data_IF_498815655441
#
_entry.id   IF_498815655441
#
_cell.length_a   1.000
_cell.length_b   1.000
_cell.length_c   1.000
_cell.angle_alpha   90.00
_cell.angle_beta   90.00
_cell.angle_gamma   90.00
#
_symmetry.space_group_name_H-M   'P 1'
#
loop_
_entity.id
_entity.type
_entity.pdbx_description
1 polymer ?
#
# COMPACT_ATOMS: atom_id res chain seq x y z
N UNK A 1 13.53 -17.92 10.61
CA UNK A 1 13.05 -17.99 11.69
C UNK A 1 14.05 -17.26 12.97
N UNK A 2 13.49 -15.56 13.13
CA UNK A 2 14.97 -14.44 13.56
C UNK A 2 14.71 -13.88 12.42
N UNK A 3 14.30 -12.72 12.20
CA UNK A 3 13.84 -11.73 13.38
C UNK A 3 12.67 -10.81 12.84
N UNK A 4 11.56 -11.41 13.59
CA UNK A 4 10.36 -9.71 14.06
C UNK A 4 10.96 -9.29 15.25
N UNK A 5 11.69 -8.21 15.05
CA UNK A 5 12.75 -7.76 16.39
C UNK A 5 11.80 -7.53 17.51
N UNK A 6 11.30 -8.32 18.45
CA UNK A 6 11.08 -8.16 20.04
C UNK A 6 11.76 -7.58 20.49
N UNK A 7 11.63 -6.32 21.00
CA UNK A 7 12.78 -5.46 21.61
C UNK A 7 11.86 -4.43 22.17
N UNK A 8 10.95 -5.19 23.62
CA UNK A 8 10.40 -4.08 24.34
C UNK A 8 10.67 -3.82 25.77
N UNK A 9 11.68 -2.40 25.96
CA UNK A 9 11.91 -1.62 27.52
C UNK A 9 10.17 -1.11 28.22
N UNK A 10 10.40 -1.41 29.41
CA UNK A 10 9.25 -1.35 30.18
C UNK A 10 8.39 -0.08 29.73
N UNK A 11 7.10 -0.79 29.88
CA UNK A 11 6.07 0.36 30.33
C UNK A 11 4.73 0.92 29.84
N UNK A 12 4.68 0.20 28.55
CA UNK A 12 3.35 0.48 27.74
C UNK A 12 3.41 -0.84 26.78
N UNK A 13 1.87 -1.53 26.78
CA UNK A 13 1.63 -2.78 26.12
C UNK A 13 1.28 -2.20 24.95
N UNK A 14 1.59 -2.05 24.20
CA UNK A 14 1.31 -1.99 22.90
C UNK A 14 1.13 -3.32 22.24
N UNK A 15 0.03 -3.90 21.83
CA UNK A 15 -0.24 -5.19 21.26
C UNK A 15 -0.22 -4.63 20.05
N UNK A 16 0.93 -4.51 19.10
CA UNK A 16 1.01 -4.87 17.33
C UNK A 16 1.95 -4.84 17.23
N UNK A 17 2.34 -5.76 15.86
CA UNK A 17 3.10 -5.75 15.16
C UNK A 17 3.96 -4.52 14.64
N UNK A 18 5.19 -4.41 14.64
CA UNK A 18 5.94 -3.08 13.97
C UNK A 18 6.52 -3.45 12.48
N UNK A 19 6.71 -2.55 11.66
CA UNK A 19 6.92 -2.25 10.40
C UNK A 19 8.22 -1.44 10.38
N UNK A 20 9.47 -1.58 10.17
CA UNK A 20 10.46 -0.38 10.09
C UNK A 20 10.59 -0.02 8.88
N UNK A 21 10.09 1.12 8.32
CA UNK A 21 10.48 2.01 6.74
C UNK A 21 12.14 2.67 6.86
N UNK A 22 13.18 2.15 6.44
CA UNK A 22 14.77 2.34 6.52
C UNK A 22 15.29 2.61 5.43
N UNK A 23 15.80 4.01 5.29
CA UNK A 23 16.22 4.16 4.10
C UNK A 23 18.08 3.88 3.95
N UNK A 24 18.19 2.89 2.73
CA UNK A 24 19.04 2.56 3.00
C UNK A 24 19.56 2.86 1.34
N UNK A 25 19.77 3.98 1.24
CA UNK A 25 20.86 4.12 -0.41
C UNK A 25 21.60 3.90 -1.05
N UNK A 26 22.91 3.36 -0.43
CA UNK A 26 24.36 2.86 -0.23
C UNK A 26 23.79 1.10 -0.16
N UNK A 27 22.72 0.55 -0.28
CA UNK A 27 22.19 -0.57 -0.53
C UNK A 27 20.82 -1.03 -1.26
N UNK A 28 20.61 -0.03 -2.34
CA UNK A 28 20.01 -0.42 -3.71
C UNK A 28 18.48 0.05 -3.11
N UNK A 29 17.77 0.60 -1.69
CA UNK A 29 16.44 0.81 -1.07
C UNK A 29 16.42 1.91 -0.86
N UNK A 30 17.11 3.44 -1.70
CA UNK A 30 16.77 4.58 -1.50
C UNK A 30 15.08 5.01 -1.42
N UNK A 31 14.56 5.95 -0.35
CA UNK A 31 13.61 6.44 -0.33
C UNK A 31 13.45 7.46 -1.13
N UNK A 32 12.43 7.97 -2.07
CA UNK A 32 11.94 9.74 -2.53
C UNK A 32 12.50 10.56 -1.81
N UNK A 33 11.68 10.39 -0.06
CA UNK A 33 11.79 11.56 0.51
C UNK A 33 13.06 11.22 1.29
N UNK A 34 14.46 10.34 1.25
CA UNK A 34 15.42 9.56 1.75
C UNK A 34 15.25 9.62 3.39
N UNK A 35 15.63 10.10 4.53
CA UNK A 35 15.87 10.02 5.74
C UNK A 35 14.71 10.38 6.27
N UNK A 36 13.99 11.10 5.52
CA UNK A 36 13.11 11.95 5.98
C UNK A 36 11.36 10.81 6.08
N UNK A 37 11.86 10.37 5.01
CA UNK A 37 10.56 8.60 4.82
C UNK A 37 10.80 7.57 5.44
N UNK A 38 12.01 7.82 6.19
CA UNK A 38 12.11 7.02 7.52
C UNK A 38 11.11 6.92 8.68
N UNK A 39 10.38 5.98 8.92
CA UNK A 39 9.20 5.74 9.84
C UNK A 39 9.17 4.43 10.70
N UNK A 40 8.36 4.40 11.57
CA UNK A 40 8.24 3.23 12.32
C UNK A 40 6.53 2.89 12.78
N UNK A 41 6.11 1.68 11.67
CA UNK A 41 4.30 1.84 11.31
C UNK A 41 3.77 0.57 12.42
N UNK A 42 3.13 0.64 13.19
CA UNK A 42 2.41 0.06 14.12
C UNK A 42 1.05 -1.02 12.78
N UNK A 43 0.84 -1.95 13.08
CA UNK A 43 0.43 -2.70 12.15
C UNK A 43 -0.82 -3.74 12.40
N UNK A 44 -1.82 -4.08 12.04
CA UNK A 44 -3.10 -4.48 12.74
C UNK A 44 -2.92 -5.71 12.77
N UNK A 45 -3.12 -6.43 13.64
CA UNK A 45 -3.17 -7.98 13.53
C UNK A 45 -3.39 -9.00 13.04
N UNK A 46 -4.84 -8.77 12.52
CA UNK A 46 -5.37 -8.92 10.55
C UNK A 46 -3.89 -9.08 9.68
N UNK A 47 -3.27 -7.87 9.47
CA UNK A 47 -2.28 -7.25 8.63
C UNK A 47 -0.93 -8.39 9.06
N UNK A 48 -0.72 -8.45 10.53
CA UNK A 48 0.55 -9.37 10.75
C UNK A 48 0.57 -10.81 10.60
N UNK A 49 -1.18 -11.41 10.68
CA UNK A 49 -0.99 -12.70 10.31
C UNK A 49 -1.51 -12.93 8.94
N UNK A 50 -1.81 -12.07 8.15
CA UNK A 50 -1.59 -11.97 6.59
C UNK A 50 0.00 -12.13 6.28
N UNK A 51 0.98 -11.11 6.62
CA UNK A 51 2.57 -11.12 6.68
C UNK A 51 3.37 -12.33 6.97
N UNK A 52 3.05 -12.96 7.94
CA UNK A 52 3.21 -13.95 8.68
C UNK A 52 3.24 -15.23 7.91
N UNK A 53 2.03 -15.43 7.44
CA UNK A 53 1.20 -16.44 6.83
C UNK A 53 1.86 -16.77 5.26
N UNK A 54 2.10 -15.38 4.49
CA UNK A 54 2.93 -14.90 3.24
C UNK A 54 4.13 -15.58 3.58
N UNK A 55 5.23 -14.81 4.14
CA UNK A 55 6.32 -15.80 4.42
C UNK A 55 6.23 -16.61 4.65
N UNK A 56 5.75 -17.90 5.67
CA UNK A 56 5.05 -18.97 6.16
C UNK A 56 5.18 -19.73 4.75
N UNK A 57 4.69 -19.98 3.54
CA UNK A 57 4.03 -20.51 2.98
C UNK A 57 4.20 -20.25 1.66
N UNK A 58 4.14 -18.51 1.01
CA UNK A 58 4.22 -18.25 -0.03
C UNK A 58 5.38 -17.44 -0.62
N UNK A 59 6.45 -16.93 0.80
CA UNK A 59 7.91 -16.53 -0.08
C UNK A 59 8.92 -17.47 -0.21
N UNK A 60 9.30 -17.16 -1.63
CA UNK A 60 10.74 -17.71 -1.68
C UNK A 60 11.98 -17.34 -0.77
N UNK A 61 12.21 -18.14 -0.29
CA UNK A 61 13.80 -18.04 0.79
C UNK A 61 15.03 -17.33 0.36
N UNK A 62 14.88 -16.15 -0.30
CA UNK A 62 16.23 -15.19 -0.57
C UNK A 62 16.91 -14.54 -0.02
N UNK A 63 17.92 -14.13 -0.44
CA UNK A 63 18.52 -13.18 0.34
C UNK A 63 18.91 -12.37 -0.95
N UNK A 64 18.87 -10.70 -0.73
CA UNK A 64 19.38 -10.22 -2.02
C UNK A 64 21.08 -9.77 -1.76
N UNK A 65 21.70 -9.10 -2.74
CA UNK A 65 23.35 -8.73 -2.67
C UNK A 65 23.84 -8.45 -1.46
N UNK A 66 23.00 -7.92 -0.64
CA UNK A 66 23.56 -6.95 0.81
C UNK A 66 23.19 -7.93 2.28
N UNK A 67 23.12 -9.51 1.87
CA UNK A 67 23.03 -10.36 2.90
C UNK A 67 21.18 -10.01 3.55
N UNK A 68 20.21 -9.56 2.75
CA UNK A 68 19.38 -9.47 3.49
C UNK A 68 17.89 -10.23 2.85
N UNK A 69 17.21 -10.19 4.24
CA UNK A 69 16.30 -11.57 3.43
C UNK A 69 14.85 -10.62 2.98
N UNK A 70 14.32 -9.89 1.79
CA UNK A 70 13.45 -9.40 1.46
C UNK A 70 11.97 -10.01 1.79
N UNK A 71 10.90 -8.87 2.04
CA UNK A 71 9.78 -9.23 2.04
C UNK A 71 8.86 -9.83 1.18
N UNK A 72 9.00 -9.75 0.60
CA UNK A 72 8.33 -9.78 -1.34
C UNK A 72 9.58 -10.54 -2.00
N UNK A 73 9.80 -11.71 -2.62
CA UNK A 73 10.87 -12.43 -3.00
C UNK A 73 10.30 -13.16 -4.13
N UNK A 74 10.66 -13.53 -5.49
CA UNK A 74 10.57 -14.30 -6.59
C UNK A 74 11.77 -15.44 -6.59
N UNK A 75 11.56 -16.46 -7.32
CA UNK A 75 12.69 -17.40 -7.85
C UNK A 75 14.07 -16.54 -8.25
N UNK A 76 14.12 -15.55 -8.70
CA UNK A 76 14.87 -14.77 -9.08
C UNK A 76 15.42 -13.82 -7.90
N UNK A 77 15.11 -13.57 -6.64
CA UNK A 77 15.28 -12.89 -5.38
C UNK A 77 14.38 -12.04 -5.12
N UNK A 78 14.68 -10.43 -4.74
CA UNK A 78 14.04 -9.69 -4.21
C UNK A 78 12.95 -9.42 -5.31
N UNK A 79 11.18 -8.72 -5.46
CA UNK A 79 10.05 -8.75 -6.02
C UNK A 79 10.27 -7.54 -6.30
N UNK A 80 10.60 -7.53 -8.01
CA UNK A 80 10.84 -6.09 -8.64
C UNK A 80 9.65 -5.20 -8.72
N UNK A 81 9.35 -4.11 -8.69
CA UNK A 81 8.22 -3.06 -8.71
C UNK A 81 7.35 -3.55 -10.27
N UNK A 82 8.00 -3.56 -11.56
CA UNK A 82 7.34 -3.81 -12.44
C UNK A 82 6.53 -4.99 -12.67
N UNK A 83 7.09 -6.12 -11.90
CA UNK A 83 6.40 -7.69 -11.65
C UNK A 83 5.14 -7.41 -10.76
N UNK A 84 5.48 -6.87 -9.54
CA UNK A 84 4.34 -6.69 -8.66
C UNK A 84 3.59 -5.66 -9.46
N UNK A 85 3.81 -4.66 -10.15
CA UNK A 85 2.61 -4.01 -11.00
C UNK A 85 1.71 -5.31 -12.13
N UNK A 86 2.47 -5.89 -12.69
CA UNK A 86 1.92 -6.73 -13.67
C UNK A 86 1.30 -7.97 -12.84
N UNK A 87 1.34 -8.11 -11.97
CA UNK A 87 0.71 -8.92 -11.03
C UNK A 87 -0.42 -8.40 -10.78
N UNK A 88 -0.68 -6.95 -10.09
CA UNK A 88 -1.87 -6.40 -9.26
C UNK A 88 -2.93 -5.86 -10.67
N UNK A 89 -2.04 -5.43 -11.91
CA UNK A 89 -3.08 -4.64 -12.67
C UNK A 89 -4.09 -6.02 -13.19
N UNK A 90 -4.13 -7.28 -13.31
CA UNK A 90 -4.97 -8.08 -14.37
C UNK A 90 -6.09 -8.06 -13.07
N UNK A 91 -5.60 -8.13 -11.72
CA UNK A 91 -6.55 -8.27 -10.77
C UNK A 91 -7.59 -7.20 -10.58
N UNK A 92 -7.08 -6.18 -11.40
CA UNK A 92 -8.12 -4.74 -10.45
C UNK A 92 -8.67 -4.14 -11.78
N UNK A 93 -8.53 -4.87 -12.91
CA UNK A 93 -9.22 -4.39 -13.80
C UNK A 93 -10.90 -4.40 -13.53
N UNK A 94 -11.71 -3.76 -14.26
CA UNK A 94 -12.94 -3.26 -13.79
C UNK A 94 -13.80 -4.63 -14.43
N UNK A 95 -13.41 -5.24 -15.14
CA UNK A 95 -14.16 -6.33 -16.00
C UNK A 95 -13.87 -7.45 -14.80
N UNK A 96 -12.77 -7.86 -14.06
CA UNK A 96 -12.92 -8.42 -13.06
C UNK A 96 -13.94 -8.60 -11.84
N UNK A 97 -14.59 -7.74 -11.60
CA UNK A 97 -15.73 -7.46 -10.88
C UNK A 97 -16.77 -7.03 -11.25
N UNK A 98 -17.09 -6.82 -12.38
CA UNK A 98 -18.47 -6.08 -13.07
C UNK A 98 -18.76 -7.30 -13.97
N UNK A 99 -17.76 -8.22 -14.41
CA UNK A 99 -18.17 -9.19 -15.34
C UNK A 99 -18.59 -8.53 -16.84
N UNK A 100 -18.50 -6.97 -16.97
CA UNK A 100 -18.89 -6.37 -17.73
C UNK A 100 -17.80 -5.43 -18.47
N UNK A 101 -17.27 -4.65 -19.70
CA UNK A 101 -16.58 -4.18 -19.91
C UNK A 101 -17.27 -2.61 -20.18
N UNK A 102 -15.87 -1.58 -19.30
CA UNK A 102 -16.77 0.22 -19.46
C UNK A 102 -16.25 0.59 -20.79
N UNK A 103 -15.71 -0.05 -21.89
CA UNK A 103 -15.16 0.26 -22.82
C UNK A 103 -16.05 -0.54 -23.68
N UNK A 104 -17.47 -1.62 -24.14
CA UNK A 104 -18.60 -1.79 -24.83
C UNK A 104 -17.84 -3.02 -25.54
N UNK A 105 -16.17 -3.72 -24.70
CA UNK A 105 -15.97 -4.85 -26.05
C UNK A 105 -16.15 -6.11 -24.73
N UNK A 106 -16.55 -6.89 -25.57
CA UNK A 106 -16.44 -8.50 -25.32
C UNK A 106 -14.80 -9.15 -24.25
N UNK A 107 -15.57 -9.41 -23.28
CA UNK A 107 -14.21 -9.66 -22.90
C UNK A 107 -13.78 -11.05 -23.30
N UNK A 108 -13.94 -12.12 -23.72
CA UNK A 108 -13.57 -12.94 -24.21
C UNK A 108 -12.42 -12.89 -25.45
N UNK A 109 -12.58 -11.43 -26.24
CA UNK A 109 -12.70 -11.11 -26.96
C UNK A 109 -11.08 -9.77 -26.92
N UNK A 110 -11.14 -9.98 -25.96
CA UNK A 110 -10.10 -8.65 -25.41
C UNK A 110 -8.87 -9.05 -25.16
N UNK A 111 -7.90 -8.59 -25.72
CA UNK A 111 -6.49 -9.14 -25.04
C UNK A 111 -5.98 -8.84 -23.45
N UNK A 112 -6.51 -7.46 -23.09
CA UNK A 112 -5.92 -7.25 -22.22
C UNK A 112 -6.59 -7.89 -20.82
N UNK A 113 -7.86 -8.73 -21.29
CA UNK A 113 -8.56 -9.19 -20.11
C UNK A 113 -7.95 -11.00 -20.14
N UNK A 114 -8.21 -11.13 -21.53
CA UNK A 114 -7.29 -12.54 -21.63
C UNK A 114 -5.73 -13.35 -21.37
N UNK A 115 -4.75 -12.04 -21.05
CA UNK A 115 -3.33 -12.02 -20.75
C UNK A 115 -3.03 -11.07 -20.04
N UNK A 116 -2.64 -11.42 -19.10
CA UNK A 116 -1.65 -11.06 -17.56
C UNK A 116 -0.67 -10.25 -17.89
N UNK A 117 -0.13 -10.36 -19.54
CA UNK A 117 1.31 -9.41 -19.75
C UNK A 117 0.76 -8.53 -19.96
N UNK A 118 -0.47 -8.36 -21.29
CA UNK A 118 -1.38 -7.38 -21.79
C UNK A 118 -2.64 -6.92 -21.10
N UNK A 119 -2.89 -7.01 -19.75
CA UNK A 119 -3.42 -6.27 -18.62
C UNK A 119 -3.22 -4.92 -18.44
N UNK A 120 -2.31 -4.29 -18.38
CA UNK A 120 -1.84 -3.17 -18.34
C UNK A 120 -2.37 -2.18 -19.57
N UNK A 121 -2.58 -2.53 -21.56
CA UNK A 121 -3.32 -1.69 -22.18
C UNK A 121 -4.67 -1.47 -21.78
N UNK A 122 -5.56 -2.38 -20.84
CA UNK A 122 -6.45 -1.85 -20.73
C UNK A 122 -6.73 -0.11 -20.51
N UNK A 123 -7.81 0.34 -21.10
CA UNK A 123 -8.02 2.13 -21.18
C UNK A 123 -8.23 1.73 -19.75
N UNK A 124 -9.31 1.34 -19.01
CA UNK A 124 -9.34 1.50 -17.66
C UNK A 124 -8.56 0.31 -16.56
N UNK A 125 -7.27 0.45 -17.00
CA UNK A 125 -6.64 -0.55 -15.97
C UNK A 125 -5.93 0.61 -15.04
N UNK A 126 -6.41 0.31 -14.04
CA UNK A 126 -5.85 1.55 -12.85
C UNK A 126 -4.61 1.17 -12.52
N UNK A 127 -3.26 2.52 -12.52
CA UNK A 127 -2.01 2.40 -12.02
C UNK A 127 -1.98 1.69 -10.27
N UNK A 128 -1.14 1.49 -9.85
CA UNK A 128 -1.31 1.86 -8.46
C UNK A 128 -1.67 2.55 -7.80
N UNK A 129 -1.56 4.19 -8.18
CA UNK A 129 -1.90 4.97 -7.35
C UNK A 129 -3.47 4.89 -6.92
N UNK A 130 -4.04 4.73 -7.65
CA UNK A 130 -5.40 4.52 -7.25
C UNK A 130 -5.74 3.73 -5.88
N UNK A 131 -4.64 2.48 -5.95
CA UNK A 131 -4.90 1.43 -4.78
C UNK A 131 -4.21 2.23 -3.68
N UNK A 132 -3.62 3.02 -3.40
CA UNK A 132 -3.08 3.96 -2.06
C UNK A 132 -3.74 5.22 -1.71
N UNK A 133 -4.31 5.26 -3.05
CA UNK A 133 -5.16 6.83 -3.08
C UNK A 133 -6.75 6.18 -1.89
N UNK A 134 -7.35 5.21 -2.17
CA UNK A 134 -8.18 4.17 -2.18
C UNK A 134 -7.94 4.24 -0.19
N UNK A 135 -6.61 3.78 -0.09
CA UNK A 135 -6.02 3.40 1.15
C UNK A 135 -6.12 4.88 1.96
N UNK A 136 -5.87 5.57 1.44
CA UNK A 136 -5.31 7.10 2.21
C UNK A 136 -6.72 8.14 2.20
N UNK A 137 -7.58 8.06 1.39
CA UNK A 137 -9.11 8.14 1.20
C UNK A 137 -9.41 7.53 2.71
N UNK A 138 -9.50 6.06 2.59
CA UNK A 138 -10.38 5.54 3.53
C UNK A 138 -10.00 5.68 5.07
N UNK A 139 -9.04 6.15 5.31
CA UNK A 139 -8.53 6.82 6.46
C UNK A 139 -8.84 8.19 6.75
N UNK A 140 -8.75 8.99 6.07
CA UNK A 140 -9.50 10.28 6.08
C UNK A 140 -11.01 10.30 6.71
N UNK A 141 -11.99 9.22 5.37
CA UNK A 141 -13.52 9.05 5.76
C UNK A 141 -13.74 8.56 7.21
N UNK A 142 -12.56 7.75 7.92
CA UNK A 142 -12.73 7.33 9.45
C UNK A 142 -12.13 8.40 10.10
N UNK A 143 -12.43 9.74 9.40
CA UNK A 143 -11.79 10.76 10.98
C UNK A 143 -10.61 10.43 11.10
N UNK A 144 -9.31 10.05 10.72
CA UNK A 144 -7.82 10.20 11.17
C UNK A 144 -7.46 11.62 11.03
N UNK A 145 -6.90 12.47 11.91
CA UNK A 145 -6.49 13.78 11.67
C UNK A 145 -5.35 13.48 10.38
N UNK A 146 -5.22 14.53 9.60
CA UNK A 146 -4.77 14.04 8.79
C UNK A 146 -2.87 14.15 9.06
N UNK A 147 -2.72 15.16 9.89
CA UNK A 147 -1.43 15.34 10.90
C UNK A 147 -0.59 14.35 10.68
N UNK A 148 -2.03 13.33 11.65
CA UNK A 148 -1.33 11.89 12.13
C UNK A 148 -0.87 10.96 11.18
N UNK A 149 -1.89 11.34 9.98
CA UNK A 149 -1.90 10.21 8.68
C UNK A 149 -1.05 10.38 7.85
N UNK A 150 -0.18 11.66 8.44
CA UNK A 150 1.23 11.58 6.88
C UNK A 150 2.40 11.00 7.29
N UNK A 151 2.31 10.97 8.77
CA UNK A 151 3.59 10.23 9.57
C UNK A 151 3.26 8.65 9.08
N UNK A 152 2.46 8.31 9.08
CA UNK A 152 2.19 6.71 8.38
C UNK A 152 2.42 6.10 7.16
N UNK A 153 1.94 7.45 5.99
CA UNK A 153 1.74 7.86 4.42
C UNK A 153 3.01 8.04 3.82
N UNK A 154 3.97 8.92 4.57
CA UNK A 154 4.96 9.26 4.20
C UNK A 154 5.21 10.50 2.56
N UNK A 155 3.80 11.37 3.04
CA UNK A 155 3.25 12.71 2.26
C UNK A 155 3.37 13.72 2.89
N UNK A 156 3.31 15.09 2.42
CA UNK A 156 3.28 16.02 3.14
C UNK A 156 1.22 16.36 3.54
N UNK A 157 0.80 17.31 4.17
CA UNK A 157 -0.56 17.70 4.27
C UNK A 157 -1.27 18.03 2.63
N UNK A 158 -0.23 18.75 2.12
CA UNK A 158 -0.83 19.41 1.12
C UNK A 158 -0.55 18.57 -0.35
N UNK A 159 0.35 17.59 -0.20
CA UNK A 159 0.01 16.29 -1.42
C UNK A 159 -0.74 15.55 -1.24
N UNK A 160 -1.50 15.37 0.44
CA UNK A 160 -2.26 14.34 0.42
C UNK A 160 -3.99 14.93 0.44
N UNK A 161 -3.99 16.43 0.68
CA UNK A 161 -5.18 17.25 0.07
C UNK A 161 -5.37 17.47 -1.56
N UNK A 162 -3.92 17.48 -2.10
CA UNK A 162 -4.22 17.71 -3.55
C UNK A 162 -4.01 16.03 -4.08
N UNK A 163 -3.86 15.11 -3.66
CA UNK A 163 -3.96 14.19 -4.97
C UNK A 163 -4.31 13.01 -4.02
N UNK A 164 -4.79 12.66 -2.97
CA UNK A 164 -4.97 11.59 -2.32
C UNK A 164 -6.15 11.93 -1.57
N UNK A 165 -6.55 12.84 -1.17
CA UNK A 165 -8.51 13.10 -0.49
C UNK A 165 -9.54 12.86 -1.57
N UNK A 166 -9.86 12.39 -1.21
CA UNK A 166 -11.23 12.78 -2.59
C UNK A 166 -12.32 12.47 -2.25
N UNK A 167 -12.71 13.11 -0.82
CA UNK A 167 -13.60 13.96 -0.11
C UNK A 167 -14.15 14.71 -1.15
N UNK A 168 -15.80 14.45 -1.33
CA UNK A 168 -16.18 16.21 -1.69
C UNK A 168 -16.38 16.99 -0.68
N UNK A 169 -16.92 18.61 -1.03
CA UNK A 169 -16.35 19.55 -0.22
C UNK A 169 -17.76 19.19 0.07
N UNK A 170 -19.05 18.54 0.29
CA UNK A 170 -20.05 18.08 1.71
C UNK A 170 -19.70 17.23 2.44
N UNK A 171 -18.64 15.96 2.26
CA UNK A 171 -17.96 14.66 2.97
C UNK A 171 -16.99 15.78 3.84
N UNK A 172 -16.37 16.57 3.51
CA UNK A 172 -15.31 17.84 4.36
C UNK A 172 -16.14 18.55 5.30
N UNK A 173 -17.08 18.85 5.18
CA UNK A 173 -18.52 20.08 5.35
C UNK A 173 -19.03 19.00 6.64
N UNK A 174 -19.28 17.23 6.58
CA UNK A 174 -19.52 16.58 7.67
C UNK A 174 -18.22 16.06 8.66
N UNK A 175 -17.14 16.62 8.31
CA UNK A 175 -16.01 15.68 8.70
C UNK A 175 -16.13 17.22 10.15
N UNK A 176 -16.01 18.65 9.67
CA UNK A 176 -16.19 19.95 10.57
C UNK A 176 -17.35 19.65 11.77
N UNK A 177 -18.75 18.21 11.95
CA UNK A 177 -19.94 18.74 12.36
C UNK A 177 -19.28 18.41 13.98
N UNK A 178 -18.33 17.71 14.54
CA UNK A 178 -17.35 17.28 15.55
C UNK A 178 -17.27 18.74 16.29
N UNK A 179 -16.97 19.71 15.82
CA UNK A 179 -15.99 21.21 16.12
C UNK A 179 -18.06 22.09 16.17
N UNK A 180 -19.08 21.61 16.02
CA UNK A 180 -20.24 22.51 16.50
C UNK A 180 -19.97 23.19 17.52
N UNK A 181 -20.04 22.47 18.53
CA UNK A 181 -20.02 22.62 19.83
C UNK A 181 -18.88 24.12 20.59
N UNK A 182 -17.81 24.60 19.52
CA UNK A 182 -16.86 25.28 19.65
C UNK A 182 -16.91 26.55 19.30
N UNK A 183 -18.43 27.02 18.48
CA UNK A 183 -18.87 28.12 17.95
C UNK A 183 -19.34 28.84 18.80
#
# INVERSE_FOLDING_TARGET
MRTLVQEFGHGYRISGALLKFRNRKSAGTAFKNGKSGERDITISEGLRKTLVDCIGVNRETQSDEYGREPLFTTINGRLPRQRAYKTLVPITKPCVLTNSCPHERRIDDCEAAQSVENAPSCPSSPSLQPIRRGSITYHINRDWPKEKLIERVDVSVSVLDKHYDARTKEQERHGRREFIDLL
#
